data_IF_286522070697
#
_entry.id   IF_286522070697
#
_cell.length_a   1.000
_cell.length_b   1.000
_cell.length_c   1.000
_cell.angle_alpha   90.00
_cell.angle_beta   90.00
_cell.angle_gamma   90.00
#
_symmetry.space_group_name_H-M   'P 1'
#
loop_
_entity.id
_entity.type
_entity.pdbx_description
1 polymer ?
#
# COMPACT_ATOMS: atom_id res chain seq x y z
N UNK A 1 -3.15 -5.79 -71.84
CA UNK A 1 -1.99 -6.20 -71.29
C UNK A 1 -0.90 -6.28 -70.01
N UNK A 2 -0.55 -7.83 -69.74
CA UNK A 2 -0.08 -8.89 -70.75
C UNK A 2 0.25 -9.69 -69.53
N UNK A 3 -0.89 -10.89 -69.81
CA UNK A 3 0.05 -12.56 -70.12
C UNK A 3 0.54 -12.94 -69.70
N UNK A 4 0.04 -14.37 -69.66
CA UNK A 4 0.36 -15.94 -69.62
C UNK A 4 -0.78 -16.50 -69.22
N UNK A 5 -1.46 -17.42 -70.23
CA UNK A 5 -0.88 -18.28 -70.97
C UNK A 5 0.31 -19.25 -70.11
N UNK A 6 -0.01 -20.56 -70.21
CA UNK A 6 -0.57 -21.39 -71.79
C UNK A 6 -0.86 -22.61 -70.59
N UNK A 7 -1.48 -23.66 -71.05
CA UNK A 7 -1.96 -24.22 -72.42
C UNK A 7 -3.50 -25.42 -72.45
N UNK A 8 -3.34 -26.52 -72.62
CA UNK A 8 -4.12 -27.30 -73.30
C UNK A 8 -4.26 -29.00 -72.55
N UNK A 9 -5.18 -29.77 -72.61
CA UNK A 9 -6.22 -30.34 -73.88
C UNK A 9 -5.98 -30.63 -74.75
N UNK A 10 -6.57 -32.36 -75.47
CA UNK A 10 -7.67 -32.69 -74.54
C UNK A 10 -7.50 -34.58 -74.77
N UNK A 11 -8.60 -35.33 -74.43
CA UNK A 11 -8.97 -36.72 -75.56
C UNK A 11 -9.06 -37.67 -74.85
N UNK A 12 -10.63 -38.00 -74.49
CA UNK A 12 -11.36 -38.99 -74.77
C UNK A 12 -11.16 -39.44 -76.05
N UNK A 13 -11.93 -40.21 -77.08
CA UNK A 13 -12.52 -41.51 -76.47
C UNK A 13 -12.09 -43.04 -76.81
N UNK A 14 -13.47 -43.65 -76.09
CA UNK A 14 -13.82 -45.17 -76.26
C UNK A 14 -12.62 -45.90 -77.41
N UNK A 15 -11.96 -47.21 -76.93
CA UNK A 15 -11.89 -48.37 -78.10
C UNK A 15 -12.08 -49.52 -77.15
N UNK A 16 -13.01 -50.36 -77.91
CA UNK A 16 -12.27 -52.17 -77.90
C UNK A 16 -12.22 -52.69 -76.72
N UNK A 17 -13.70 -53.67 -76.82
CA UNK A 17 -13.69 -55.01 -75.89
C UNK A 17 -12.85 -56.42 -76.52
N UNK A 18 -12.84 -57.30 -75.67
CA UNK A 18 -12.63 -58.50 -76.03
C UNK A 18 -13.52 -59.12 -75.32
N UNK A 19 -13.63 -60.39 -75.98
CA UNK A 19 -14.24 -61.66 -74.83
C UNK A 19 -13.90 -62.88 -74.73
N UNK A 20 -13.55 -63.36 -73.85
CA UNK A 20 -12.66 -64.95 -73.55
C UNK A 20 -12.89 -64.87 -71.98
N UNK A 21 -13.06 -66.40 -71.83
CA UNK A 21 -12.28 -66.95 -70.51
C UNK A 21 -14.06 -67.13 -69.32
N UNK A 22 -13.67 -68.22 -69.11
CA UNK A 22 -14.75 -69.13 -68.24
C UNK A 22 -14.49 -69.36 -66.62
N UNK A 23 -15.72 -69.33 -65.53
CA UNK A 23 -15.70 -69.71 -64.68
C UNK A 23 -15.26 -69.56 -63.28
N UNK A 24 -16.20 -69.52 -62.08
CA UNK A 24 -15.39 -69.46 -61.38
C UNK A 24 -14.07 -68.89 -59.93
N UNK A 25 -14.84 -67.68 -60.01
CA UNK A 25 -14.63 -67.01 -58.44
C UNK A 25 -15.19 -66.30 -57.55
N UNK A 26 -15.63 -66.70 -55.80
CA UNK A 26 -16.48 -66.07 -55.42
C UNK A 26 -16.29 -64.87 -55.44
N UNK A 27 -18.08 -64.30 -55.41
CA UNK A 27 -18.31 -62.94 -55.04
C UNK A 27 -17.71 -62.04 -53.78
N UNK A 28 -16.53 -61.15 -54.23
CA UNK A 28 -16.18 -60.73 -53.35
C UNK A 28 -16.76 -59.36 -52.98
N UNK A 29 -17.80 -59.37 -52.14
CA UNK A 29 -18.44 -57.86 -51.87
C UNK A 29 -18.04 -57.25 -51.17
N UNK A 30 -17.57 -56.05 -52.07
CA UNK A 30 -17.23 -54.54 -51.65
C UNK A 30 -18.00 -54.16 -50.47
N UNK A 31 -17.59 -54.23 -49.51
CA UNK A 31 -18.17 -53.71 -47.80
C UNK A 31 -17.60 -52.11 -48.36
N UNK A 32 -18.15 -50.98 -48.63
CA UNK A 32 -17.35 -50.01 -47.89
C UNK A 32 -17.20 -49.38 -47.29
N UNK A 33 -15.97 -48.70 -46.60
CA UNK A 33 -16.00 -48.75 -45.45
C UNK A 33 -16.73 -47.62 -44.76
N UNK A 34 -16.92 -48.32 -43.61
CA UNK A 34 -18.40 -47.95 -42.81
C UNK A 34 -17.63 -46.61 -42.34
N UNK A 35 -18.32 -45.56 -42.65
CA UNK A 35 -18.16 -44.11 -42.32
C UNK A 35 -18.54 -44.33 -41.01
N UNK A 36 -17.95 -44.19 -39.91
CA UNK A 36 -18.69 -44.26 -38.46
C UNK A 36 -19.08 -42.44 -38.54
N UNK A 37 -20.06 -42.26 -38.99
CA UNK A 37 -21.01 -41.19 -38.66
C UNK A 37 -21.10 -41.02 -36.72
N UNK A 38 -20.42 -39.55 -36.31
CA UNK A 38 -20.59 -40.21 -35.07
C UNK A 38 -21.99 -39.39 -34.67
N UNK A 39 -22.64 -40.39 -33.83
CA UNK A 39 -24.04 -39.87 -33.40
C UNK A 39 -24.25 -38.37 -33.41
N UNK A 40 -25.31 -37.65 -33.25
CA UNK A 40 -25.26 -36.55 -33.06
C UNK A 40 -25.88 -36.44 -31.96
N UNK A 41 -26.32 -37.41 -31.11
CA UNK A 41 -26.72 -37.10 -29.52
C UNK A 41 -25.29 -37.35 -28.61
N UNK A 42 -24.39 -38.34 -29.12
CA UNK A 42 -22.46 -38.13 -28.47
C UNK A 42 -21.89 -36.83 -29.01
N UNK A 43 -21.87 -36.52 -29.86
CA UNK A 43 -21.78 -34.85 -30.04
C UNK A 43 -21.82 -33.79 -29.16
N UNK A 44 -23.42 -33.80 -29.26
CA UNK A 44 -24.55 -33.13 -28.04
C UNK A 44 -24.26 -33.37 -26.77
N UNK A 45 -24.11 -35.08 -26.04
CA UNK A 45 -23.46 -35.15 -24.88
C UNK A 45 -22.11 -34.45 -24.69
N UNK A 46 -20.85 -34.72 -25.54
CA UNK A 46 -19.82 -34.24 -25.20
C UNK A 46 -19.31 -32.14 -24.91
N UNK A 47 -20.90 -32.11 -25.78
CA UNK A 47 -20.95 -30.29 -25.70
C UNK A 47 -21.43 -29.75 -24.67
N UNK A 48 -22.63 -30.89 -24.10
CA UNK A 48 -23.29 -30.77 -22.76
C UNK A 48 -22.53 -30.92 -21.61
N UNK A 49 -21.09 -31.59 -21.46
CA UNK A 49 -20.38 -31.95 -20.86
C UNK A 49 -19.05 -30.89 -20.52
N UNK A 50 -18.58 -30.54 -22.10
CA UNK A 50 -17.76 -29.63 -22.01
C UNK A 50 -18.50 -28.15 -21.60
N UNK A 51 -19.50 -27.89 -22.07
CA UNK A 51 -20.24 -26.17 -21.20
C UNK A 51 -20.61 -26.66 -19.97
N UNK A 52 -20.90 -27.93 -19.31
CA UNK A 52 -20.97 -27.67 -17.84
C UNK A 52 -19.88 -27.69 -17.19
N UNK A 53 -18.75 -28.11 -17.83
CA UNK A 53 -17.43 -28.15 -16.71
C UNK A 53 -17.25 -26.57 -16.69
N UNK A 54 -16.89 -25.89 -18.22
CA UNK A 54 -16.87 -25.01 -18.16
C UNK A 54 -17.82 -23.85 -17.14
N UNK A 55 -18.75 -23.81 -17.04
CA UNK A 55 -20.00 -23.18 -15.99
C UNK A 55 -19.33 -23.40 -14.61
N UNK A 56 -19.29 -24.91 -14.31
CA UNK A 56 -18.61 -24.84 -13.05
C UNK A 56 -17.13 -24.58 -12.45
N UNK A 57 -16.28 -24.70 -13.55
CA UNK A 57 -14.74 -24.58 -13.55
C UNK A 57 -15.20 -22.96 -13.02
N UNK A 58 -15.94 -21.83 -13.90
CA UNK A 58 -15.91 -20.57 -13.92
C UNK A 58 -16.97 -19.93 -12.38
N UNK A 59 -17.56 -20.58 -12.02
CA UNK A 59 -18.25 -20.38 -10.88
C UNK A 59 -16.98 -20.66 -9.70
N UNK A 60 -16.56 -21.78 -9.75
CA UNK A 60 -15.39 -22.46 -8.99
C UNK A 60 -14.63 -21.17 -8.85
N UNK A 61 -13.96 -20.76 -9.61
CA UNK A 61 -13.28 -19.56 -10.06
C UNK A 61 -13.30 -18.37 -8.95
N UNK A 62 -14.99 -17.85 -9.85
CA UNK A 62 -15.20 -16.49 -8.91
C UNK A 62 -15.25 -16.74 -7.62
N UNK A 63 -16.36 -18.07 -7.01
CA UNK A 63 -16.21 -18.53 -5.62
C UNK A 63 -14.85 -18.12 -5.00
N UNK A 64 -13.73 -19.07 -5.30
CA UNK A 64 -11.96 -19.08 -4.73
C UNK A 64 -12.37 -17.26 -4.98
N UNK A 65 -11.78 -16.88 -5.89
CA UNK A 65 -11.17 -15.28 -6.23
C UNK A 65 -12.47 -14.43 -5.31
N UNK A 66 -13.86 -14.40 -4.72
CA UNK A 66 -14.01 -13.80 -3.60
C UNK A 66 -13.97 -14.68 -2.57
N UNK A 67 -14.00 -15.43 -2.25
CA UNK A 67 -13.46 -16.08 -0.54
C UNK A 67 -12.44 -15.86 -0.08
N UNK A 68 -11.25 -15.75 -1.49
CA UNK A 68 -9.90 -15.80 -0.49
C UNK A 68 -9.01 -14.23 -1.03
N UNK A 69 -9.90 -13.69 -1.91
CA UNK A 69 -9.28 -12.43 -2.15
C UNK A 69 -9.31 -10.67 -0.80
N UNK A 70 -8.76 -11.34 0.35
CA UNK A 70 -8.64 -10.10 0.84
C UNK A 70 -8.03 -8.81 0.44
N UNK A 71 -8.70 -8.22 -0.51
CA UNK A 71 -8.19 -7.11 -1.39
C UNK A 71 -7.17 -6.33 -0.80
N UNK A 72 -8.33 -5.70 0.31
CA UNK A 72 -7.51 -4.42 1.45
C UNK A 72 -6.26 -4.68 2.23
N UNK A 73 -6.18 -6.29 2.29
CA UNK A 73 -4.52 -6.65 2.79
C UNK A 73 -3.52 -6.98 1.86
N UNK A 74 -4.19 -7.36 0.67
CA UNK A 74 -3.13 -7.37 -0.60
C UNK A 74 -2.77 -5.77 -0.40
N UNK A 75 -3.25 -5.13 -1.09
CA UNK A 75 -3.59 -3.47 -1.57
C UNK A 75 -2.27 -2.86 -0.34
N UNK A 76 -2.81 -3.54 0.82
CA UNK A 76 -1.87 -2.56 2.39
C UNK A 76 -0.54 -3.40 1.83
N UNK A 77 -0.28 -4.51 1.54
CA UNK A 77 1.09 -5.18 1.64
C UNK A 77 2.18 -4.78 0.05
N UNK A 78 0.83 -4.39 -0.96
CA UNK A 78 1.80 -4.25 -2.34
C UNK A 78 1.85 -2.62 -2.30
N UNK A 79 1.52 -1.58 -1.38
CA UNK A 79 1.49 -0.37 -0.97
C UNK A 79 2.17 0.46 0.05
N UNK A 80 2.93 -0.30 0.80
CA UNK A 80 3.39 -0.09 2.02
C UNK A 80 5.06 -0.86 2.30
N UNK A 81 6.00 -0.84 2.48
CA UNK A 81 7.14 -1.95 3.09
C UNK A 81 6.64 -2.63 4.48
N UNK A 82 7.53 -3.93 4.23
CA UNK A 82 6.80 -5.12 5.22
C UNK A 82 6.58 -4.41 6.74
N UNK A 83 6.36 -4.94 7.26
CA UNK A 83 6.39 -4.73 8.68
C UNK A 83 5.26 -5.99 9.46
N UNK A 84 5.52 -5.90 10.45
CA UNK A 84 4.71 -7.07 11.75
C UNK A 84 3.29 -6.25 12.02
N UNK A 85 3.33 -5.37 11.64
CA UNK A 85 1.79 -4.67 11.55
C UNK A 85 0.93 -5.06 10.71
N UNK A 86 1.53 -5.03 9.31
CA UNK A 86 0.95 -6.10 8.04
C UNK A 86 0.53 -7.28 8.33
N UNK A 87 0.67 -7.85 10.03
CA UNK A 87 0.23 -9.48 10.00
C UNK A 87 -0.58 -9.56 10.87
N UNK A 88 0.08 -8.66 12.18
CA UNK A 88 -0.94 -8.51 13.06
C UNK A 88 -2.08 -7.74 13.08
N UNK A 89 -2.37 -7.04 12.39
CA UNK A 89 -3.31 -5.62 12.40
C UNK A 89 -3.82 -6.27 10.87
N UNK A 90 -5.34 -6.72 10.73
CA UNK A 90 -6.27 -6.53 9.71
C UNK A 90 -6.79 -5.13 9.14
N UNK A 91 -5.68 -4.85 7.77
CA UNK A 91 -5.79 -3.37 7.49
C UNK A 91 -7.19 -3.92 6.85
N UNK A 92 -7.93 -2.99 6.93
CA UNK A 92 -9.39 -2.65 6.05
C UNK A 92 -9.66 -1.08 5.86
N UNK A 93 -9.49 -0.42 4.57
CA UNK A 93 -9.99 0.81 3.97
C UNK A 93 -11.91 1.23 3.81
N UNK A 94 -11.75 2.25 4.78
CA UNK A 94 -13.50 2.68 4.48
C UNK A 94 -13.26 4.50 3.81
N UNK A 95 -14.30 4.53 3.46
CA UNK A 95 -14.65 6.12 2.86
C UNK A 95 -14.69 6.87 4.04
N UNK A 96 -14.18 7.60 3.70
CA UNK A 96 -14.57 8.73 4.92
C UNK A 96 -14.69 10.17 4.06
N UNK A 97 -15.60 11.37 4.84
CA UNK A 97 -16.28 12.28 4.44
C UNK A 97 -15.04 12.80 5.47
N UNK A 98 -14.49 14.37 5.00
CA UNK A 98 -13.27 14.74 5.94
C UNK A 98 -14.55 16.53 5.98
N UNK A 99 -14.19 16.33 7.38
CA UNK A 99 -14.47 17.59 7.87
C UNK A 99 -13.85 19.15 7.17
N UNK A 100 -13.82 19.16 6.08
CA UNK A 100 -13.22 20.70 5.44
C UNK A 100 -13.46 21.62 5.63
N UNK A 101 -14.95 21.78 6.00
CA UNK A 101 -15.47 23.41 6.30
C UNK A 101 -14.50 24.50 6.97
N UNK A 102 -14.64 25.37 5.90
CA UNK A 102 -13.67 26.29 6.39
C UNK A 102 -13.54 27.80 7.15
N UNK A 103 -14.72 27.92 7.46
CA UNK A 103 -15.51 28.78 8.26
C UNK A 103 -15.20 28.17 9.67
N UNK A 104 -15.71 27.12 9.79
CA UNK A 104 -15.95 26.06 11.14
C UNK A 104 -15.14 25.30 11.44
N UNK A 105 -14.25 25.83 12.41
CA UNK A 105 -13.21 24.89 13.25
C UNK A 105 -13.39 23.45 14.00
N UNK A 106 -13.24 22.23 13.52
CA UNK A 106 -13.04 21.90 14.75
C UNK A 106 -11.85 21.48 15.77
N UNK A 107 -12.22 21.06 16.70
CA UNK A 107 -10.65 20.90 18.04
C UNK A 107 -9.27 21.28 17.44
N UNK A 108 -9.30 19.81 16.50
CA UNK A 108 -7.68 19.72 15.95
C UNK A 108 -6.99 21.29 15.20
N UNK A 109 -8.13 22.41 14.68
CA UNK A 109 -7.87 23.46 14.38
C UNK A 109 -7.69 24.89 14.71
N UNK A 110 -8.38 24.69 16.07
CA UNK A 110 -8.02 26.24 16.87
C UNK A 110 -6.85 26.32 17.74
N UNK A 111 -6.95 27.33 18.15
CA UNK A 111 -5.69 27.81 18.81
C UNK A 111 -5.30 27.50 20.17
N UNK A 112 -4.08 27.43 20.05
CA UNK A 112 -3.07 26.55 21.33
C UNK A 112 -4.21 26.26 22.66
N UNK A 113 -3.90 24.99 23.54
CA UNK A 113 -5.19 25.20 24.48
C UNK A 113 -5.13 23.84 25.32
N UNK A 114 -5.36 23.41 26.56
CA UNK A 114 -5.68 22.06 26.78
C UNK A 114 -6.47 20.95 26.20
N UNK A 115 -7.29 21.20 25.50
CA UNK A 115 -8.93 20.85 24.74
C UNK A 115 -7.92 20.27 23.48
N UNK A 116 -7.38 21.10 22.80
CA UNK A 116 -6.50 20.66 21.06
C UNK A 116 -5.19 19.67 21.71
N UNK A 117 -4.53 20.23 23.03
CA UNK A 117 -3.67 19.38 23.18
C UNK A 117 -4.03 17.75 23.49
N UNK A 118 -4.77 17.75 24.11
CA UNK A 118 -5.49 16.60 24.67
C UNK A 118 -6.40 15.37 23.43
N UNK A 119 -7.20 16.61 22.28
CA UNK A 119 -7.03 15.97 21.16
C UNK A 119 -6.21 15.90 20.33
N UNK A 120 -5.15 16.41 20.05
CA UNK A 120 -3.63 15.65 19.23
C UNK A 120 -3.03 14.45 19.65
N UNK A 121 -2.88 14.76 21.19
CA UNK A 121 -2.44 13.04 22.10
C UNK A 121 -3.39 12.23 22.02
N UNK A 122 -4.52 12.37 21.72
CA UNK A 122 -5.86 10.86 21.48
C UNK A 122 -5.33 10.40 19.69
N UNK A 123 -4.73 10.93 19.01
CA UNK A 123 -3.99 10.66 17.71
C UNK A 123 -2.69 9.99 18.28
N UNK A 124 -2.67 9.27 19.05
CA UNK A 124 -1.06 8.87 19.52
C UNK A 124 0.43 9.78 18.99
N UNK A 125 0.38 10.88 19.25
CA UNK A 125 1.37 11.51 18.60
C UNK A 125 2.59 11.49 19.43
N UNK A 126 1.94 11.07 20.45
CA UNK A 126 3.35 11.38 21.58
C UNK A 126 3.32 9.59 22.06
N UNK A 127 2.98 8.52 21.26
CA UNK A 127 3.39 7.08 20.99
C UNK A 127 5.17 7.17 20.96
N UNK A 128 5.27 6.14 22.12
CA UNK A 128 6.78 5.87 22.68
C UNK A 128 7.38 4.62 21.67
N UNK A 129 8.55 4.67 21.29
CA UNK A 129 8.79 3.56 20.78
C UNK A 129 8.64 2.10 21.58
N UNK A 130 7.88 1.27 20.63
CA UNK A 130 7.98 -0.21 20.49
C UNK A 130 9.29 -1.67 20.82
N UNK A 131 8.89 -2.56 20.97
CA UNK A 131 9.73 -3.57 20.66
C UNK A 131 9.19 -4.74 19.61
N UNK A 132 9.73 -5.16 18.58
CA UNK A 132 9.55 -6.12 17.99
C UNK A 132 10.47 -7.51 17.67
N UNK A 133 10.06 -8.33 17.39
CA UNK A 133 11.09 -9.31 17.21
C UNK A 133 12.47 -9.23 16.39
N UNK A 134 13.67 -9.79 16.96
CA UNK A 134 14.83 -9.53 15.85
C UNK A 134 14.57 -9.96 14.73
N UNK A 135 13.72 -10.89 14.39
CA UNK A 135 13.24 -11.73 13.05
C UNK A 135 12.47 -10.43 12.36
N UNK A 136 10.97 -10.21 13.40
CA UNK A 136 10.46 -8.71 12.53
C UNK A 136 11.09 -7.95 11.97
N UNK A 137 12.34 -7.46 12.65
CA UNK A 137 13.41 -6.40 12.38
C UNK A 137 13.79 -6.80 11.21
N UNK A 138 14.32 -7.52 11.16
CA UNK A 138 15.21 -8.06 9.81
C UNK A 138 14.39 -8.26 8.46
N UNK A 139 13.21 -8.56 8.89
CA UNK A 139 12.48 -8.68 7.73
C UNK A 139 11.45 -7.28 7.44
N UNK A 140 11.52 -6.27 8.26
CA UNK A 140 11.21 -4.88 7.94
C UNK A 140 12.32 -4.27 7.25
N UNK A 141 13.64 -4.58 7.09
CA UNK A 141 14.76 -4.23 6.65
C UNK A 141 15.72 -3.11 7.47
N UNK A 142 15.40 -3.75 8.82
CA UNK A 142 16.66 -3.55 9.92
C UNK A 142 17.55 -4.17 10.16
N UNK A 143 18.83 -4.17 10.48
CA UNK A 143 20.27 -4.56 10.35
C UNK A 143 20.95 -4.50 11.88
N UNK A 144 22.01 -4.86 11.98
CA UNK A 144 22.55 -4.79 13.20
C UNK A 144 22.79 -3.53 14.04
N UNK A 145 23.56 -2.23 12.65
CA UNK A 145 23.17 -1.15 13.41
C UNK A 145 22.15 -0.38 14.33
N UNK A 146 21.22 -1.08 13.74
CA UNK A 146 19.77 -0.63 14.64
C UNK A 146 19.98 -1.05 15.98
N UNK A 147 18.77 -0.02 16.94
CA UNK A 147 19.10 -0.05 18.31
C UNK A 147 18.17 -0.98 18.66
N UNK A 148 18.55 -2.18 19.27
CA UNK A 148 18.21 -3.20 20.01
C UNK A 148 18.06 -3.50 21.50
N UNK A 149 16.78 -3.76 22.49
CA UNK A 149 16.71 -3.98 23.58
C UNK A 149 18.04 -5.68 23.43
N UNK A 150 18.45 -5.11 25.14
CA UNK A 150 19.65 -6.82 25.62
C UNK A 150 18.32 -7.98 25.88
N UNK A 151 18.88 -8.76 25.01
CA UNK A 151 18.11 -10.18 25.04
C UNK A 151 18.07 -10.70 25.98
N UNK A 152 18.97 -10.40 27.68
CA UNK A 152 18.69 -10.46 29.15
C UNK A 152 17.19 -10.11 29.35
N UNK A 153 16.42 -9.00 28.52
CA UNK A 153 15.19 -8.72 28.99
C UNK A 153 13.97 -8.93 27.81
N UNK A 154 14.56 -10.10 27.00
CA UNK A 154 13.79 -10.49 25.81
C UNK A 154 13.90 -10.16 24.03
N UNK A 155 15.31 -9.09 23.88
CA UNK A 155 15.94 -8.76 22.77
C UNK A 155 15.19 -8.26 21.91
N UNK A 156 15.29 -8.16 20.73
CA UNK A 156 14.25 -7.30 19.58
C UNK A 156 14.90 -6.20 19.24
N UNK A 157 13.80 -5.14 18.14
CA UNK A 157 14.55 -4.31 17.74
C UNK A 157 13.51 -2.95 18.25
N UNK A 158 14.22 -1.83 18.96
CA UNK A 158 13.80 -0.91 19.29
C UNK A 158 12.96 0.22 17.91
N UNK A 159 11.81 0.29 17.77
CA UNK A 159 11.11 0.58 16.94
C UNK A 159 9.94 1.66 16.99
N UNK A 160 9.80 2.90 16.18
CA UNK A 160 8.68 3.59 16.32
C UNK A 160 7.48 3.10 15.14
N UNK A 161 6.11 2.86 15.10
CA UNK A 161 5.10 3.22 13.89
C UNK A 161 5.21 4.25 12.87
N UNK A 162 5.82 4.78 11.81
CA UNK A 162 6.23 5.33 11.29
C UNK A 162 5.14 6.75 10.44
N UNK A 163 3.42 6.06 10.85
CA UNK A 163 2.30 6.74 10.67
C UNK A 163 1.88 7.65 12.15
N UNK A 164 2.54 6.88 13.37
CA UNK A 164 2.32 8.02 14.30
C UNK A 164 3.44 8.72 14.45
N UNK A 165 5.10 8.77 14.16
CA UNK A 165 5.90 9.49 14.13
C UNK A 165 5.27 10.57 12.59
N UNK A 166 5.03 10.54 11.49
CA UNK A 166 4.29 11.31 10.85
C UNK A 166 3.39 12.47 11.22
N UNK A 167 2.47 11.97 12.20
CA UNK A 167 1.04 12.60 13.26
C UNK A 167 2.05 13.27 14.55
N UNK A 168 3.55 13.13 14.76
CA UNK A 168 4.08 14.04 15.89
C UNK A 168 5.19 14.95 15.05
N UNK A 169 5.39 14.57 14.00
CA UNK A 169 6.27 15.65 13.31
C UNK A 169 5.20 17.30 12.79
N UNK A 170 4.22 16.28 12.55
CA UNK A 170 2.88 17.29 12.23
C UNK A 170 2.14 18.06 13.50
N UNK A 171 2.09 17.69 14.65
CA UNK A 171 2.02 18.38 15.80
C UNK A 171 3.39 19.17 15.93
N UNK A 172 4.05 18.83 16.09
CA UNK A 172 5.32 19.77 16.08
C UNK A 172 5.53 21.06 15.22
N UNK A 173 4.79 20.91 14.19
CA UNK A 173 4.87 21.72 13.21
C UNK A 173 3.33 22.71 13.66
N UNK A 174 2.79 22.35 14.38
CA UNK A 174 1.48 22.88 14.36
C UNK A 174 1.70 23.56 15.98
N UNK A 175 2.47 23.12 17.07
CA UNK A 175 2.78 23.68 17.95
C UNK A 175 3.76 24.65 17.71
N UNK A 176 4.45 24.36 16.54
CA UNK A 176 5.50 25.83 16.38
C UNK A 176 4.78 27.23 14.98
N UNK A 177 4.03 26.95 14.98
CA UNK A 177 2.57 27.80 14.14
C UNK A 177 3.10 29.28 14.90
N UNK A 178 3.31 30.46 14.64
CA UNK A 178 3.38 31.70 14.95
C UNK A 178 1.85 31.87 15.95
N UNK A 179 0.86 31.46 15.86
CA UNK A 179 0.23 32.00 17.06
C UNK A 179 0.16 30.90 18.06
N UNK A 180 0.84 29.83 17.89
CA UNK A 180 1.09 28.90 18.83
C UNK A 180 2.00 28.77 19.83
N UNK A 181 3.05 29.34 18.83
CA UNK A 181 4.43 29.25 19.68
C UNK A 181 4.85 29.88 20.92
N UNK A 182 4.10 30.56 21.07
CA UNK A 182 4.46 31.53 22.51
C UNK A 182 3.78 30.66 23.82
N UNK A 183 2.44 29.96 23.73
CA UNK A 183 1.96 29.15 24.66
C UNK A 183 3.21 27.47 24.75
N UNK A 184 3.71 27.17 23.77
CA UNK A 184 4.28 25.62 23.88
C UNK A 184 5.34 26.49 24.50
N UNK A 185 6.13 27.55 24.06
CA UNK A 185 7.57 27.79 24.43
C UNK A 185 7.55 28.01 25.66
N UNK A 186 6.22 28.35 26.57
CA UNK A 186 6.37 28.91 27.89
C UNK A 186 6.18 27.82 29.17
N UNK A 187 5.71 26.31 28.00
CA UNK A 187 5.11 25.77 28.59
C UNK A 187 6.85 24.23 28.89
N UNK A 188 7.78 24.39 28.19
CA UNK A 188 8.83 23.59 28.34
C UNK A 188 8.56 21.97 28.19
N UNK A 189 7.93 22.03 27.94
CA UNK A 189 7.12 20.29 27.53
C UNK A 189 7.78 19.92 26.14
N UNK A 190 8.61 18.16 25.89
CA UNK A 190 8.75 17.84 24.78
C UNK A 190 10.16 18.03 24.31
N UNK A 191 9.58 18.94 22.87
CA UNK A 191 10.61 19.17 21.59
C UNK A 191 10.69 20.88 22.48
N UNK A 192 10.37 21.40 23.39
CA UNK A 192 10.42 22.85 23.70
C UNK A 192 11.10 22.72 24.85
N UNK A 193 11.63 21.43 25.54
CA UNK A 193 12.39 21.39 26.60
C UNK A 193 14.01 21.63 25.95
N UNK A 194 13.99 21.41 24.58
CA UNK A 194 15.26 21.50 24.20
C UNK A 194 15.96 23.03 23.93
N UNK A 195 16.98 23.22 23.36
CA UNK A 195 17.50 24.51 23.29
C UNK A 195 17.21 25.15 21.98
N UNK A 196 17.38 26.38 21.45
CA UNK A 196 16.39 26.88 20.81
C UNK A 196 17.26 26.44 19.39
N UNK A 197 18.43 25.76 19.60
CA UNK A 197 18.56 25.58 17.93
C UNK A 197 18.36 23.80 17.73
N UNK A 198 18.48 23.20 18.71
CA UNK A 198 17.81 21.40 18.34
C UNK A 198 16.35 21.64 17.79
N UNK A 199 15.99 22.54 18.64
CA UNK A 199 14.28 22.66 18.57
C UNK A 199 14.00 23.17 17.42
N UNK A 200 14.99 24.50 17.00
CA UNK A 200 14.83 25.26 15.53
C UNK A 200 15.22 23.95 14.05
N UNK A 201 16.36 23.28 14.36
CA UNK A 201 16.70 22.30 13.23
C UNK A 201 15.10 21.18 13.20
N UNK A 202 14.92 21.17 14.52
CA UNK A 202 13.09 20.23 13.72
C UNK A 202 12.18 21.17 12.94
N UNK A 203 11.61 22.18 12.82
CA UNK A 203 11.05 23.23 12.19
C UNK A 203 11.18 24.12 11.21
N UNK A 204 12.69 24.69 11.11
CA UNK A 204 12.99 25.23 10.52
C UNK A 204 14.44 25.52 10.07
N UNK A 205 15.22 26.54 9.37
CA UNK A 205 16.22 26.39 8.66
C UNK A 205 17.03 27.21 9.68
N UNK A 206 18.61 26.82 9.82
CA UNK A 206 19.55 28.00 10.90
C UNK A 206 19.91 28.88 9.51
N UNK A 207 19.71 30.08 9.80
CA UNK A 207 20.74 31.56 9.03
C UNK A 207 21.56 32.41 10.10
N UNK A 208 22.03 31.38 11.41
CA UNK A 208 22.58 32.20 12.27
C UNK A 208 24.22 31.45 13.13
N UNK A 209 24.33 30.60 12.24
CA UNK A 209 25.90 29.98 13.05
C UNK A 209 26.23 28.70 11.64
N UNK A 210 27.65 28.75 11.61
CA UNK A 210 28.84 28.44 11.10
C UNK A 210 28.84 27.02 11.57
N UNK A 211 27.94 25.95 11.28
CA UNK A 211 28.10 24.51 12.02
C UNK A 211 29.10 23.73 11.52
N UNK A 212 30.12 23.69 12.09
CA UNK A 212 31.56 22.81 11.43
C UNK A 212 31.21 21.47 10.48
N UNK A 213 30.59 21.14 9.94
CA UNK A 213 30.18 20.10 9.46
C UNK A 213 29.24 20.30 7.81
N UNK A 214 30.27 20.11 6.63
CA UNK A 214 29.95 20.32 5.30
C UNK A 214 28.26 20.18 5.10
N UNK A 215 27.48 19.27 5.27
CA UNK A 215 26.67 18.74 4.90
C UNK A 215 25.14 19.20 5.95
N UNK A 216 24.90 20.08 6.09
CA UNK A 216 23.61 20.77 7.00
C UNK A 216 22.98 20.71 5.51
N UNK A 217 22.49 20.04 5.45
CA UNK A 217 21.70 20.59 4.23
C UNK A 217 19.82 20.12 4.73
N UNK A 218 20.19 21.18 6.01
CA UNK A 218 18.58 20.53 7.35
C UNK A 218 17.52 21.85 6.21
N UNK A 219 16.76 21.37 5.74
CA UNK A 219 15.41 21.71 5.95
C UNK A 219 14.78 20.96 6.97
N UNK A 220 13.95 21.61 7.54
CA UNK A 220 13.46 21.30 8.99
C UNK A 220 12.75 19.79 9.05
N UNK A 221 13.50 18.93 9.60
CA UNK A 221 13.19 17.35 9.25
C UNK A 221 11.72 16.88 9.61
N UNK A 222 11.21 17.89 10.27
CA UNK A 222 9.41 17.36 10.91
C UNK A 222 8.78 17.90 9.81
N UNK A 223 9.04 19.23 8.43
CA UNK A 223 8.42 19.47 7.30
C UNK A 223 8.45 18.67 6.26
N UNK A 224 10.44 18.01 6.23
CA UNK A 224 10.64 17.99 4.95
C UNK A 224 10.16 16.17 5.00
N UNK A 225 10.29 15.38 6.10
CA UNK A 225 9.14 13.86 6.32
C UNK A 225 7.63 14.28 5.93
N UNK A 226 7.29 15.31 6.38
CA UNK A 226 5.82 15.51 5.69
C UNK A 226 5.75 15.27 4.42
N UNK A 227 6.38 16.32 3.89
CA UNK A 227 7.08 16.22 2.75
C UNK A 227 6.80 15.01 1.76
N UNK A 228 7.54 14.38 2.06
CA UNK A 228 8.21 13.08 1.54
C UNK A 228 7.17 12.13 1.78
N UNK A 229 6.13 12.11 2.63
CA UNK A 229 5.11 11.23 2.85
C UNK A 229 4.42 11.64 1.93
N UNK A 230 3.76 12.59 1.77
CA UNK A 230 2.87 13.36 1.39
C UNK A 230 2.89 12.65 -0.44
N UNK A 231 4.06 13.27 -0.83
CA UNK A 231 4.95 12.98 -1.78
C UNK A 231 4.51 11.04 -2.31
N UNK A 232 5.05 10.48 -1.60
CA UNK A 232 5.40 8.69 -1.30
C UNK A 232 3.65 8.20 -1.36
N UNK A 233 2.67 8.93 -0.98
CA UNK A 233 1.17 8.71 -0.84
C UNK A 233 0.76 9.85 -1.67
N UNK A 234 0.48 9.95 -2.53
CA UNK A 234 0.31 11.36 -3.67
C UNK A 234 -1.36 10.74 -3.64
N UNK A 235 -2.19 11.76 -3.01
CA UNK A 235 -3.47 11.24 -3.27
C UNK A 235 -3.91 12.19 -4.48
N UNK A 236 -5.16 11.30 -5.23
CA UNK A 236 -5.23 11.10 -6.76
C UNK A 236 -6.69 11.39 -6.48
N UNK A 237 -7.40 11.68 -5.67
CA UNK A 237 -8.76 12.66 -5.25
C UNK A 237 -8.86 13.98 -6.18
N UNK A 238 -10.04 14.48 -6.29
CA UNK A 238 -9.88 15.54 -6.74
C UNK A 238 -10.85 16.45 -5.62
N UNK A 239 -10.86 17.90 -5.79
CA UNK A 239 -11.89 18.95 -5.09
C UNK A 239 -12.42 19.62 -6.09
N UNK A 240 -13.35 20.41 -5.52
CA UNK A 240 -14.25 21.32 -6.54
C UNK A 240 -14.84 22.62 -6.06
N UNK A 241 -15.82 22.83 -6.77
CA UNK A 241 -16.14 24.63 -6.31
C UNK A 241 -17.76 24.31 -6.36
N UNK A 242 -18.13 24.87 -5.39
CA UNK A 242 -19.84 24.96 -5.17
C UNK A 242 -20.11 26.61 -5.31
N UNK A 243 -21.19 27.04 -5.49
CA UNK A 243 -21.64 28.04 -5.76
C UNK A 243 -22.16 28.65 -4.20
N UNK A 244 -21.77 29.66 -3.72
CA UNK A 244 -22.03 30.17 -2.47
C UNK A 244 -22.65 31.37 -2.73
N UNK A 245 -23.33 31.84 -1.47
CA UNK A 245 -24.12 33.47 -1.69
C UNK A 245 -25.22 33.48 -2.83
N UNK A 246 -26.46 33.18 -1.92
CA UNK A 246 -27.80 33.03 -3.09
C UNK A 246 -28.27 34.27 -3.61
N UNK A 247 -27.78 35.40 -3.25
CA UNK A 247 -28.17 36.88 -4.04
C UNK A 247 -26.72 37.21 -4.95
N UNK A 248 -25.77 36.51 -4.65
CA UNK A 248 -24.41 37.64 -5.48
C UNK A 248 -23.63 35.94 -5.24
N UNK A 249 -23.69 35.19 -6.49
CA UNK A 249 -23.50 33.82 -7.08
C UNK A 249 -21.79 33.53 -6.76
N UNK A 250 -21.16 33.72 -5.77
CA UNK A 250 -19.68 33.26 -5.84
C UNK A 250 -18.98 31.89 -5.72
N UNK A 251 -18.12 31.46 -6.27
CA UNK A 251 -17.59 29.99 -6.72
C UNK A 251 -16.48 30.34 -5.87
N UNK A 252 -16.70 29.04 -4.95
CA UNK A 252 -15.78 28.64 -3.53
C UNK A 252 -15.11 27.37 -3.53
N UNK A 253 -14.01 26.72 -3.42
CA UNK A 253 -13.65 25.72 -3.03
C UNK A 253 -14.18 24.61 -2.00
N UNK A 254 -14.97 23.22 -2.61
CA UNK A 254 -15.52 22.90 -1.24
C UNK A 254 -14.21 21.84 -1.11
N UNK A 255 -14.05 21.77 0.39
CA UNK A 255 -12.65 20.76 0.81
C UNK A 255 -13.48 19.47 1.55
N UNK A 256 -14.76 19.66 1.88
CA UNK A 256 -15.80 18.01 2.20
C UNK A 256 -15.74 17.12 1.81
N UNK A 257 -14.35 16.72 1.11
CA UNK A 257 -13.65 15.44 0.22
C UNK A 257 -14.29 13.98 0.86
N UNK A 258 -14.33 13.63 -0.26
CA UNK A 258 -14.38 11.84 0.45
C UNK A 258 -12.92 10.96 -0.28
N UNK A 259 -12.22 10.21 0.96
CA UNK A 259 -11.30 9.85 0.84
C UNK A 259 -11.34 8.39 1.27
N UNK A 260 -11.04 7.36 0.67
CA UNK A 260 -10.45 5.89 0.95
C UNK A 260 -9.43 5.32 2.22
N UNK A 261 -9.26 5.98 3.29
CA UNK A 261 -8.51 5.84 4.26
C UNK A 261 -8.09 4.31 5.09
N UNK A 262 -6.84 3.92 4.82
CA UNK A 262 -7.00 2.51 6.24
C UNK A 262 -7.63 2.91 7.28
N UNK A 263 -7.74 1.66 8.27
CA UNK A 263 -8.38 1.80 9.70
C UNK A 263 -7.82 2.39 10.20
N UNK A 264 -7.34 3.64 10.96
CA UNK A 264 -6.55 4.44 11.56
C UNK A 264 -6.23 3.95 13.30
N UNK A 265 -7.57 4.10 13.66
CA UNK A 265 -8.07 3.87 14.79
C UNK A 265 -6.82 2.20 15.29
N UNK A 266 -6.95 0.69 14.53
CA UNK A 266 -6.81 -0.84 14.63
C UNK A 266 -5.27 -0.13 14.69
N UNK A 267 -4.69 0.75 13.96
CA UNK A 267 -2.93 1.12 13.38
C UNK A 267 -2.87 1.15 14.95
N UNK A 268 -2.90 2.65 15.02
CA UNK A 268 -2.92 3.20 16.69
C UNK A 268 -2.64 2.29 17.65
N UNK A 269 -4.26 1.57 17.82
CA UNK A 269 -4.21 1.07 19.22
C UNK A 269 -2.80 -0.26 18.98
N UNK A 270 -2.70 -0.86 17.93
CA UNK A 270 -1.39 -1.76 18.29
C UNK A 270 -0.13 -0.94 18.46
N UNK A 271 -0.25 0.46 17.62
CA UNK A 271 1.34 1.55 18.24
C UNK A 271 1.54 1.42 19.79
N UNK A 272 0.13 1.37 20.39
CA UNK A 272 0.31 2.08 21.04
C UNK A 272 0.16 0.63 22.71
N UNK A 273 -0.22 -0.42 21.98
CA UNK A 273 0.09 -1.61 22.96
C UNK A 273 1.66 -2.51 22.32
N UNK A 274 1.94 -2.06 21.16
CA UNK A 274 3.66 -2.55 21.11
C UNK A 274 4.98 -1.61 22.15
N UNK A 275 4.35 -0.46 22.66
CA UNK A 275 5.13 0.66 23.10
C UNK A 275 6.17 -0.28 24.73
N UNK A 276 7.65 -0.24 24.34
CA UNK A 276 8.85 -0.47 25.35
C UNK A 276 8.22 0.60 26.92
N UNK A 277 8.24 -0.33 28.07
CA UNK A 277 7.98 0.34 29.20
C UNK A 277 8.76 2.01 29.02
N UNK A 278 7.87 2.64 29.85
CA UNK A 278 8.32 4.24 29.92
C UNK A 278 10.00 4.20 30.73
N UNK A 279 10.65 5.13 30.00
CA UNK A 279 12.02 5.52 30.51
C UNK A 279 12.51 5.22 32.12
N UNK A 280 11.50 5.86 32.91
CA UNK A 280 11.69 6.59 34.17
C UNK A 280 11.31 5.27 34.42
N UNK A 281 12.61 3.94 35.26
CA UNK A 281 12.44 2.88 36.08
C UNK A 281 13.24 1.72 35.26
N UNK A 282 13.75 1.68 34.05
CA UNK A 282 14.55 0.71 33.07
C UNK A 282 16.16 0.77 33.66
N UNK A 283 16.71 -0.27 33.66
CA UNK A 283 18.04 -0.45 34.49
C UNK A 283 18.88 0.29 32.80
N UNK A 284 20.01 0.65 33.71
CA UNK A 284 21.06 0.98 32.75
C UNK A 284 21.42 0.12 31.17
N UNK A 285 21.22 -1.58 31.84
CA UNK A 285 21.39 -2.05 30.77
C UNK A 285 20.59 -2.63 29.52
N UNK A 286 19.57 -2.18 29.77
CA UNK A 286 18.26 -2.76 28.97
C UNK A 286 18.14 -2.10 27.42
N UNK A 287 19.24 -1.52 26.45
CA UNK A 287 19.72 -1.32 25.68
C UNK A 287 20.95 -2.56 25.43
N UNK A 288 20.82 -3.28 24.48
CA UNK A 288 22.04 -4.05 23.32
C UNK A 288 23.14 -2.57 23.40
N UNK A 289 24.43 -2.94 24.18
CA UNK A 289 25.50 -2.06 23.76
C UNK A 289 26.11 -2.12 22.27
N UNK A 290 26.34 -1.26 21.24
CA UNK A 290 26.49 -1.71 20.17
C UNK A 290 28.13 -2.21 20.07
N UNK A 291 28.24 -3.35 18.82
CA UNK A 291 29.62 -3.63 18.17
C UNK A 291 30.44 -2.11 17.56
N UNK A 292 31.52 -2.05 17.81
CA UNK A 292 32.44 -1.11 16.81
C UNK A 292 32.06 -0.80 15.59
N UNK A 293 31.47 -2.13 14.76
CA UNK A 293 31.46 -1.93 13.52
C UNK A 293 29.99 -1.48 12.95
N UNK A 294 29.15 -1.42 13.96
CA UNK A 294 27.81 -1.38 13.83
C UNK A 294 27.49 -0.10 13.69
N UNK A 295 28.35 0.64 14.46
CA UNK A 295 28.32 2.18 15.20
C UNK A 295 28.27 3.21 13.62
N UNK A 296 27.50 3.95 13.12
CA UNK A 296 27.46 4.71 11.75
C UNK A 296 28.56 5.94 12.54
N UNK A 297 29.55 6.21 11.24
CA UNK A 297 30.29 7.23 11.24
C UNK A 297 29.89 8.69 11.33
N UNK A 298 28.53 9.08 11.28
CA UNK A 298 27.81 10.17 10.92
C UNK A 298 26.38 9.82 11.57
N UNK A 299 25.05 11.13 12.03
CA UNK A 299 23.89 10.78 12.26
C UNK A 299 23.34 10.99 11.12
N UNK A 300 22.32 9.69 10.61
CA UNK A 300 21.75 10.22 9.20
C UNK A 300 20.40 11.48 9.56
#
# INVERSE_FOLDING_TARGET
MSSKEQEEIPLNPDADGDLSSETDGESFTYVPPRRRRLSPCRCFGWALALTTLILVSAIAGAWISMAFLNIDQNCAAHTTQWSPLLEDVAITYKTVEFDGKFMNENVFRRNASPEVDAAWESLGVDARPGVISYEDGIASGLDRSFVQRNPKYGGGFIVNVEGMHHLHCLNLVRKSLWYNYDYYKKMKMHAFKNDGEIFRLHVSKSHSHPLPHPNTNQLAHCLDTIRQVLMCNVDTGVLGQVWTNPEDPVAFPDFNTKHKCKNYDHVKDWALKLQAPPEEGLPDDFLLMPEPEDILKYTP
#
